data_IF_673426284873
#
_entry.id   IF_673426284873
#
_cell.length_a   1.000
_cell.length_b   1.000
_cell.length_c   1.000
_cell.angle_alpha   90.00
_cell.angle_beta   90.00
_cell.angle_gamma   90.00
#
_symmetry.space_group_name_H-M   'P 1'
#
loop_
_entity.id
_entity.type
_entity.pdbx_description
1 polymer ?
#
# COMPACT_ATOMS: atom_id res chain seq x y z
N UNK A 1 12.51 47.46 22.26
CA UNK A 1 11.67 46.37 21.31
C UNK A 1 12.52 44.90 20.85
N UNK A 2 13.98 44.51 21.45
CA UNK A 2 15.05 43.64 21.91
C UNK A 2 13.97 42.47 22.62
N UNK A 3 13.50 42.39 23.26
CA UNK A 3 13.32 41.63 24.50
C UNK A 3 12.39 40.54 24.15
N UNK A 4 11.61 40.62 22.88
CA UNK A 4 10.52 39.71 22.28
C UNK A 4 10.82 38.89 20.80
N UNK A 5 12.01 38.97 20.43
CA UNK A 5 12.82 39.07 19.12
C UNK A 5 13.45 37.30 19.52
N UNK A 6 13.78 36.99 20.40
CA UNK A 6 13.80 35.49 21.02
C UNK A 6 12.67 34.41 20.85
N UNK A 7 11.85 35.29 21.79
CA UNK A 7 10.65 34.43 21.87
C UNK A 7 10.30 34.14 20.61
N UNK A 8 10.14 35.41 19.43
CA UNK A 8 9.92 35.27 18.14
C UNK A 8 10.15 34.42 17.17
N UNK A 9 11.38 34.25 17.16
CA UNK A 9 12.29 33.16 16.75
C UNK A 9 12.17 31.86 17.17
N UNK A 10 12.48 31.68 18.42
CA UNK A 10 12.07 30.28 18.89
C UNK A 10 10.62 30.08 18.73
N UNK A 11 9.07 30.62 18.39
CA UNK A 11 8.17 30.61 18.48
C UNK A 11 8.22 29.86 16.72
N UNK A 12 9.05 30.68 15.55
CA UNK A 12 8.79 30.36 13.76
C UNK A 12 9.85 28.84 14.01
N UNK A 13 10.96 28.50 14.41
CA UNK A 13 11.47 27.50 14.62
C UNK A 13 10.58 26.11 15.10
N UNK A 14 10.12 26.51 16.03
CA UNK A 14 9.06 25.46 16.46
C UNK A 14 8.05 25.14 15.23
N UNK A 15 7.47 26.25 14.77
CA UNK A 15 6.10 25.78 13.42
C UNK A 15 6.69 25.18 12.63
N UNK A 16 7.95 25.59 11.82
CA UNK A 16 8.96 24.99 10.88
C UNK A 16 9.55 23.75 11.34
N UNK A 17 9.82 23.16 12.77
CA UNK A 17 10.08 21.72 13.07
C UNK A 17 9.15 21.07 13.15
N UNK A 18 8.00 21.93 13.58
CA UNK A 18 6.87 21.12 13.71
C UNK A 18 5.67 20.75 12.44
N UNK A 19 6.02 21.38 11.34
CA UNK A 19 5.46 21.54 10.28
C UNK A 19 6.37 20.82 8.93
N UNK A 20 7.37 20.02 9.31
CA UNK A 20 7.77 18.68 8.79
C UNK A 20 6.75 17.49 8.44
N UNK A 21 6.15 16.94 6.95
CA UNK A 21 5.24 16.50 6.94
C UNK A 21 5.82 15.46 7.89
N UNK A 22 5.34 14.28 8.52
CA UNK A 22 5.38 13.22 9.59
C UNK A 22 5.78 12.07 8.18
N UNK A 23 6.99 11.68 7.93
CA UNK A 23 7.46 11.11 7.04
C UNK A 23 6.30 9.40 7.51
N UNK A 24 5.54 9.24 6.30
CA UNK A 24 5.01 8.13 6.22
C UNK A 24 5.59 6.86 6.38
N UNK A 25 5.31 6.19 7.62
CA UNK A 25 6.20 4.87 7.47
C UNK A 25 6.58 4.14 6.53
N UNK A 26 7.29 4.00 5.76
CA UNK A 26 8.10 2.78 4.90
C UNK A 26 7.67 1.67 5.46
N UNK A 27 6.69 0.89 4.80
CA UNK A 27 6.86 -0.09 5.09
C UNK A 27 7.81 -1.20 4.25
N UNK A 28 8.64 -1.72 4.24
CA UNK A 28 9.84 -2.28 3.73
C UNK A 28 9.20 -3.39 3.12
N UNK A 29 9.32 -3.75 1.96
CA UNK A 29 8.79 -5.36 1.42
C UNK A 29 9.28 -6.19 2.41
N UNK A 30 8.22 -7.78 2.52
CA UNK A 30 8.92 -8.72 3.15
C UNK A 30 10.27 -9.06 2.52
N UNK A 31 11.30 -9.42 2.85
CA UNK A 31 12.16 -10.05 2.24
C UNK A 31 12.02 -11.60 2.87
N UNK A 32 11.45 -12.42 3.27
CA UNK A 32 11.07 -13.51 2.71
C UNK A 32 9.49 -13.77 2.35
N UNK A 33 9.09 -14.54 1.79
CA UNK A 33 7.34 -14.72 1.50
C UNK A 33 6.92 -15.49 2.74
N UNK A 34 5.47 -15.53 3.27
CA UNK A 34 4.76 -16.98 4.30
C UNK A 34 5.19 -18.33 3.10
N UNK A 35 4.24 -18.99 3.84
CA UNK A 35 3.98 -20.07 3.51
C UNK A 35 2.64 -20.04 2.62
N UNK A 36 3.48 -20.55 0.80
CA UNK A 36 2.32 -20.95 0.01
C UNK A 36 2.69 -19.48 -0.46
N UNK A 37 3.96 -18.30 -0.29
CA UNK A 37 3.65 -17.49 -1.09
C UNK A 37 5.52 -16.78 -0.97
N UNK A 38 5.94 -16.57 -2.53
CA UNK A 38 7.24 -15.96 -2.30
C UNK A 38 7.20 -14.73 -2.59
N UNK A 39 8.33 -13.65 -1.75
CA UNK A 39 8.55 -12.58 -1.93
C UNK A 39 8.94 -12.21 -3.55
N UNK A 40 8.64 -11.49 -4.25
CA UNK A 40 9.40 -10.84 -5.37
C UNK A 40 10.44 -9.74 -5.51
N UNK A 41 11.03 -9.45 -6.30
CA UNK A 41 11.80 -8.08 -6.91
C UNK A 41 11.03 -7.60 -7.81
N UNK A 42 11.57 -6.31 -7.91
CA UNK A 42 10.20 -5.90 -8.88
C UNK A 42 10.66 -6.29 -10.29
N UNK A 43 11.92 -6.37 -10.58
CA UNK A 43 12.52 -7.10 -11.87
C UNK A 43 12.20 -8.24 -11.82
N UNK A 44 11.98 -9.32 -10.92
CA UNK A 44 10.76 -10.69 -11.13
C UNK A 44 9.55 -10.64 -11.30
N UNK A 45 8.82 -9.27 -10.93
CA UNK A 45 7.64 -9.35 -10.95
C UNK A 45 7.29 -8.52 -11.65
N UNK A 46 8.01 -8.06 -12.77
CA UNK A 46 7.66 -7.57 -14.00
C UNK A 46 7.90 -8.65 -15.24
N UNK A 47 9.02 -9.67 -15.21
CA UNK A 47 8.83 -10.71 -16.15
C UNK A 47 7.64 -11.55 -16.13
N UNK A 48 7.31 -11.50 -14.28
CA UNK A 48 6.30 -12.36 -14.61
C UNK A 48 4.81 -11.86 -15.01
N UNK A 49 5.10 -10.45 -15.15
CA UNK A 49 3.57 -9.84 -15.87
C UNK A 49 3.69 -10.41 -17.20
N UNK A 50 4.68 -9.44 -17.78
CA UNK A 50 5.22 -10.00 -19.09
C UNK A 50 4.76 -11.51 -19.80
N UNK A 51 4.82 -11.99 -18.92
CA UNK A 51 4.76 -13.92 -18.74
C UNK A 51 3.00 -14.02 -18.86
N UNK A 52 2.13 -13.38 -18.42
CA UNK A 52 0.84 -13.35 -18.62
C UNK A 52 0.32 -13.48 -16.96
N UNK A 53 1.29 -13.19 -16.11
CA UNK A 53 0.67 -13.15 -14.34
C UNK A 53 -0.22 -12.31 -14.20
N UNK A 54 -1.22 -12.37 -13.17
CA UNK A 54 -2.39 -11.20 -12.84
C UNK A 54 -1.89 -10.60 -11.46
N UNK A 55 -1.97 -9.41 -12.25
CA UNK A 55 -1.75 -8.50 -11.05
C UNK A 55 -3.03 -8.07 -10.12
N UNK A 56 -2.44 -8.20 -8.67
CA UNK A 56 -3.79 -7.62 -7.55
C UNK A 56 -3.40 -6.78 -6.64
N UNK A 57 -3.89 -6.14 -6.95
CA UNK A 57 -3.87 -4.80 -6.13
C UNK A 57 -4.34 -4.87 -5.12
N UNK A 58 -3.70 -5.23 -3.76
CA UNK A 58 -4.23 -5.23 -2.14
C UNK A 58 -4.73 -3.82 -1.49
N UNK A 59 -4.76 -2.96 -2.13
CA UNK A 59 -4.71 -2.00 -1.70
C UNK A 59 -5.59 -1.48 -0.73
N UNK A 60 -5.77 -0.91 0.89
CA UNK A 60 -7.21 -0.72 1.76
C UNK A 60 -7.73 0.99 1.15
N UNK A 61 -7.20 1.96 -0.01
CA UNK A 61 -7.45 2.85 -0.24
C UNK A 61 -8.04 2.95 -1.94
N UNK A 62 -9.28 2.89 -2.48
CA UNK A 62 -9.24 2.22 -4.05
C UNK A 62 -9.21 3.71 -4.58
N UNK A 63 -8.51 5.38 -4.35
CA UNK A 63 -7.80 6.28 -4.51
C UNK A 63 -6.57 5.39 -5.48
N UNK A 64 -5.73 5.08 -4.14
CA UNK A 64 -4.41 4.85 -4.72
C UNK A 64 -4.76 3.84 -5.88
N UNK A 65 -4.98 2.94 -6.10
CA UNK A 65 -5.88 2.11 -7.35
C UNK A 65 -6.00 2.85 -8.63
N UNK A 66 -7.02 3.97 -8.01
CA UNK A 66 -7.57 4.75 -9.18
C UNK A 66 -6.24 5.69 -9.82
N UNK A 67 -5.48 6.78 -8.83
CA UNK A 67 -3.84 6.87 -9.41
C UNK A 67 -3.13 6.48 -10.28
N UNK A 68 -2.32 5.52 -10.33
CA UNK A 68 -1.98 4.56 -10.92
C UNK A 68 -1.74 3.25 -10.61
N UNK A 69 -1.71 2.24 -11.37
CA UNK A 69 -2.27 0.73 -11.82
C UNK A 69 -1.38 -0.32 -13.10
N UNK A 70 -0.43 -1.15 -12.86
CA UNK A 70 -0.15 -1.83 -14.60
C UNK A 70 -1.58 -2.01 -14.85
N UNK A 71 -1.88 -1.95 -16.46
CA UNK A 71 -3.32 -2.66 -17.10
C UNK A 71 -3.56 -4.11 -16.69
N UNK A 72 -4.82 -4.34 -16.67
CA UNK A 72 -5.35 -5.80 -16.38
C UNK A 72 -5.06 -5.64 -14.91
N UNK A 73 -4.90 -5.07 -13.88
CA UNK A 73 -4.76 -4.95 -12.61
C UNK A 73 -6.56 -5.37 -11.75
N UNK A 74 -6.35 -6.06 -11.14
CA UNK A 74 -7.68 -6.61 -10.68
C UNK A 74 -7.57 -5.80 -9.29
N UNK A 75 -8.61 -5.07 -8.28
CA UNK A 75 -8.43 -4.52 -7.25
C UNK A 75 -8.91 -5.30 -6.32
N UNK A 76 -8.64 -5.86 -5.35
CA UNK A 76 -8.99 -6.70 -4.12
C UNK A 76 -9.32 -5.59 -2.84
N UNK A 77 -10.64 -5.20 -2.43
CA UNK A 77 -10.44 -4.28 -1.59
C UNK A 77 -11.17 -4.96 -0.04
N UNK A 78 -10.38 -5.36 0.73
CA UNK A 78 -10.96 -5.41 1.93
C UNK A 78 -12.11 -4.23 2.46
N UNK A 79 -13.45 -3.68 2.46
CA UNK A 79 -13.86 -2.88 2.68
C UNK A 79 -13.86 -2.90 4.52
N UNK A 80 -12.87 -2.22 4.79
CA UNK A 80 -12.35 -2.02 6.15
C UNK A 80 -12.87 -0.30 6.45
N UNK A 81 -13.79 -0.68 8.01
CA UNK A 81 -14.26 1.20 7.92
C UNK A 81 -12.98 2.04 8.47
N UNK A 82 -13.65 3.18 7.74
CA UNK A 82 -12.59 4.37 7.80
C UNK A 82 -11.87 4.34 9.14
N UNK A 83 -11.79 4.09 10.11
CA UNK A 83 -11.09 4.02 11.66
C UNK A 83 -9.94 2.73 10.99
N UNK A 84 -9.51 3.17 10.70
CA UNK A 84 -7.68 2.08 10.42
C UNK A 84 -7.42 1.82 11.81
N UNK A 85 -8.23 0.90 12.38
CA UNK A 85 -7.79 0.54 13.82
C UNK A 85 -8.48 -0.86 14.17
N UNK A 86 -9.10 -1.79 12.77
CA UNK A 86 -9.57 -3.19 13.06
C UNK A 86 -8.33 -3.54 12.73
N UNK A 87 -7.97 -4.95 13.92
CA UNK A 87 -7.05 -5.85 13.72
C UNK A 87 -7.85 -6.98 12.50
N UNK A 88 -6.83 -7.87 11.69
CA UNK A 88 -7.17 -9.09 11.08
C UNK A 88 -8.84 -9.39 10.86
N UNK A 89 -9.48 -8.93 9.78
CA UNK A 89 -11.32 -9.14 9.88
C UNK A 89 -11.47 -10.68 9.47
N UNK A 90 -11.78 -11.93 10.20
CA UNK A 90 -12.12 -12.79 9.66
C UNK A 90 -12.62 -13.04 8.45
N UNK A 91 -12.25 -14.02 7.64
CA UNK A 91 -12.61 -14.93 6.20
C UNK A 91 -13.60 -14.65 5.79
N UNK A 92 -14.63 -14.85 6.73
CA UNK A 92 -15.93 -15.09 6.58
C UNK A 92 -17.10 -13.86 6.67
N UNK A 93 -16.33 -13.04 6.89
CA UNK A 93 -16.46 -10.92 6.67
C UNK A 93 -16.46 -10.23 5.56
N UNK A 94 -15.38 -11.07 4.71
CA UNK A 94 -14.72 -10.53 3.57
C UNK A 94 -15.21 -10.67 1.85
N UNK A 95 -16.07 -9.36 1.67
CA UNK A 95 -16.83 -9.93 0.35
C UNK A 95 -15.82 -9.52 -0.20
N UNK A 96 -15.39 -10.88 -1.09
CA UNK A 96 -14.47 -10.75 -2.44
C UNK A 96 -15.20 -11.40 -3.76
N UNK A 97 -15.12 -10.95 -4.78
CA UNK A 97 -15.75 -11.21 -5.71
C UNK A 97 -14.43 -12.55 -6.64
N UNK A 98 -15.02 -13.42 -6.46
CA UNK A 98 -14.32 -14.56 -6.87
C UNK A 98 -14.44 -14.01 -8.78
N UNK A 99 -15.21 -14.00 -9.18
CA UNK A 99 -15.40 -13.85 -10.69
C UNK A 99 -13.98 -13.56 -11.09
N UNK A 100 -13.63 -12.03 -10.59
CA UNK A 100 -12.65 -11.47 -10.80
C UNK A 100 -10.96 -12.05 -11.29
N UNK A 101 -10.79 -13.41 -10.25
CA UNK A 101 -10.09 -14.07 -10.28
C UNK A 101 -9.65 -15.08 -11.57
N UNK A 102 -8.63 -15.37 -12.23
CA UNK A 102 -8.11 -15.74 -13.45
C UNK A 102 -8.47 -17.78 -12.65
N UNK A 103 -9.22 -17.76 -14.11
CA UNK A 103 -9.89 -19.44 -14.02
C UNK A 103 -9.03 -19.82 -13.97
N UNK A 104 -8.33 -19.98 -15.05
CA UNK A 104 -6.86 -20.84 -14.83
C UNK A 104 -6.25 -20.69 -13.65
N UNK A 105 -6.33 -21.91 -12.93
CA UNK A 105 -5.41 -22.17 -11.48
C UNK A 105 -3.85 -22.04 -11.33
N UNK A 106 -3.16 -22.26 -12.59
CA UNK A 106 -1.79 -21.96 -13.14
C UNK A 106 -1.22 -20.92 -13.18
N UNK A 107 -2.27 -19.62 -13.41
CA UNK A 107 -1.74 -18.45 -13.76
C UNK A 107 -1.28 -17.96 -12.36
N UNK A 108 0.34 -17.67 -12.69
CA UNK A 108 1.01 -16.79 -11.45
C UNK A 108 0.00 -15.84 -11.11
N UNK A 109 0.18 -15.38 -9.76
CA UNK A 109 -0.75 -14.45 -9.04
C UNK A 109 0.18 -13.51 -8.53
N UNK A 110 0.65 -12.01 -8.82
CA UNK A 110 1.49 -11.27 -8.28
C UNK A 110 0.64 -10.07 -7.18
N UNK A 111 0.48 -10.21 -6.11
CA UNK A 111 -0.30 -9.31 -4.86
C UNK A 111 0.78 -8.11 -4.57
N UNK A 112 0.48 -6.88 -4.62
CA UNK A 112 1.29 -6.08 -4.27
C UNK A 112 -0.21 -4.78 -3.55
N UNK A 113 1.14 -3.65 -2.65
CA UNK A 113 0.26 -2.84 -2.17
C UNK A 113 0.61 -1.53 -2.51
N UNK A 114 -0.02 -0.39 -2.07
CA UNK A 114 0.17 1.03 -2.53
C UNK A 114 1.29 1.11 -1.46
N UNK A 115 2.55 1.79 -2.13
CA UNK A 115 4.13 2.40 -0.61
C UNK A 115 4.26 3.35 -1.42
N UNK A 116 4.74 4.21 -0.48
CA UNK A 116 4.68 5.49 -1.03
C UNK A 116 6.58 5.51 -1.55
N UNK A 117 6.96 4.43 -1.53
CA UNK A 117 8.41 4.26 -2.26
C UNK A 117 8.34 4.99 -3.62
#
# INVERSE_FOLDING_TARGET
>A
MHRKTPIIILSFILIVGLSMPGFAAKVPAPEKGGHGFKAASLKEAKKLWEGGAQMIACHSHTTDFMKARPPGTIHITCMVPKDHKVTDMPLSKVDFDMALLPKNKNTPIITYCASNT
#
